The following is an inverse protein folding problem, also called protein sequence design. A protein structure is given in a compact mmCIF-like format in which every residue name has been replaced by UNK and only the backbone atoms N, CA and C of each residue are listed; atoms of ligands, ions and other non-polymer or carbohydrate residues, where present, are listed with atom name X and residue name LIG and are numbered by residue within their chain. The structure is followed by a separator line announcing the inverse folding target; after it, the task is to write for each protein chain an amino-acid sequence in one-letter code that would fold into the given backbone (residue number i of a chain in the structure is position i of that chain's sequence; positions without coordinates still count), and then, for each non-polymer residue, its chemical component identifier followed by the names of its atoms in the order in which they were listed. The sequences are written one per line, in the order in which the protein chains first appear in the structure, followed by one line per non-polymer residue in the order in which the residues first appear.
data_IF_971732112480
#
_entry.id   IF_971732112480
#
_cell.length_a   1.000
_cell.length_b   1.000
_cell.length_c   1.000
_cell.angle_alpha   90.00
_cell.angle_beta   90.00
_cell.angle_gamma   90.00
#
_symmetry.space_group_name_H-M   'P 1'
#
loop_
_entity.id
_entity.type
_entity.pdbx_description
1 polymer ?
#
# COMPACT_ATOMS: atom_id res chain seq x y z
N UNK A 1 16.89 28.30 19.67
CA UNK A 1 17.88 28.17 21.54
C UNK A 1 17.51 26.54 21.64
N UNK A 2 19.47 25.74 22.04
CA UNK A 2 18.60 24.32 22.11
C UNK A 2 18.82 24.60 23.62
N UNK A 3 18.13 22.79 24.65
CA UNK A 3 18.50 23.32 26.49
C UNK A 3 18.14 22.02 26.36
N UNK A 4 19.29 21.38 27.43
CA UNK A 4 18.89 19.65 28.17
C UNK A 4 18.07 19.95 29.12
N UNK A 5 17.22 18.70 29.22
CA UNK A 5 15.94 18.60 29.78
C UNK A 5 16.04 16.99 30.13
N UNK A 6 15.57 16.74 31.59
CA UNK A 6 15.24 15.61 32.03
C UNK A 6 14.63 14.69 31.02
N UNK A 7 14.25 13.53 30.63
CA UNK A 7 13.46 12.69 30.09
C UNK A 7 12.03 12.90 30.62
N UNK A 8 11.85 12.94 31.97
CA UNK A 8 10.70 13.26 32.73
C UNK A 8 9.87 14.07 32.58
N UNK A 9 10.38 15.07 31.94
CA UNK A 9 9.83 16.48 31.33
C UNK A 9 9.35 16.66 29.84
N UNK A 10 9.75 15.68 29.38
CA UNK A 10 9.14 15.77 27.49
C UNK A 10 7.91 15.77 27.63
N UNK A 11 7.33 16.16 26.95
CA UNK A 11 6.09 16.87 26.18
C UNK A 11 5.96 16.36 24.85
N UNK A 12 4.79 15.51 24.27
CA UNK A 12 4.44 15.97 23.07
C UNK A 12 4.79 17.32 22.53
N UNK A 13 4.95 17.41 21.09
CA UNK A 13 5.31 18.53 20.02
C UNK A 13 6.80 19.14 20.08
N UNK A 14 7.68 18.32 21.37
CA UNK A 14 8.80 19.09 21.94
C UNK A 14 9.72 18.87 20.81
N UNK A 15 10.97 19.25 20.26
CA UNK A 15 11.31 19.00 18.76
C UNK A 15 12.78 18.41 19.57
N UNK A 16 13.47 17.33 19.62
CA UNK A 16 14.23 16.56 20.41
C UNK A 16 15.68 16.50 19.36
N UNK A 17 16.81 15.92 19.93
CA UNK A 17 17.52 16.07 19.55
C UNK A 17 18.69 14.88 20.05
N UNK A 18 19.18 13.71 19.42
CA UNK A 18 19.36 12.44 19.94
C UNK A 18 20.70 12.61 19.73
N UNK A 19 21.80 12.07 20.61
CA UNK A 19 23.31 12.02 20.48
C UNK A 19 23.52 11.20 19.51
N UNK A 20 24.40 11.46 18.47
CA UNK A 20 25.03 10.56 17.19
C UNK A 20 25.47 9.72 17.54
N UNK A 21 26.03 9.36 18.39
CA UNK A 21 27.09 8.61 18.99
C UNK A 21 26.32 6.60 19.40
N UNK A 22 25.37 7.16 19.39
CA UNK A 22 24.18 5.35 19.99
C UNK A 22 23.52 4.71 18.36
N UNK A 23 24.04 3.52 18.13
CA UNK A 23 23.89 2.44 17.12
C UNK A 23 22.82 1.85 17.44
N UNK A 24 22.62 1.94 19.03
CA UNK A 24 20.97 1.47 19.75
C UNK A 24 19.84 2.01 20.08
N UNK A 25 19.53 2.98 19.33
CA UNK A 25 18.23 4.00 19.50
C UNK A 25 17.03 3.07 19.05
N UNK A 26 15.58 3.04 19.40
CA UNK A 26 14.46 2.57 18.58
C UNK A 26 14.08 3.85 17.13
N UNK A 27 15.22 5.16 17.64
CA UNK A 27 14.34 6.23 16.19
C UNK A 27 15.16 6.02 15.31
N UNK A 28 14.94 5.82 13.58
CA UNK A 28 15.56 6.18 12.44
C UNK A 28 16.29 7.72 12.53
N UNK A 29 15.52 8.39 13.06
CA UNK A 29 16.30 10.12 12.79
C UNK A 29 17.10 10.30 14.51
N UNK A 30 18.03 10.88 14.60
CA UNK A 30 18.40 11.99 15.24
C UNK A 30 18.01 12.73 16.33
N UNK A 31 17.08 13.75 15.12
CA UNK A 31 16.52 14.96 15.36
C UNK A 31 15.11 14.83 14.84
N UNK A 32 14.08 14.93 15.42
CA UNK A 32 12.34 14.32 15.36
C UNK A 32 11.72 15.60 16.43
N UNK A 33 10.61 15.60 15.77
CA UNK A 33 9.45 15.90 17.01
C UNK A 33 9.01 14.92 17.44
N UNK A 34 8.79 15.07 19.11
CA UNK A 34 8.09 13.72 19.41
C UNK A 34 6.12 13.89 19.24
N UNK A 35 5.73 13.19 18.80
CA UNK A 35 4.58 13.09 18.07
C UNK A 35 3.75 12.13 19.02
N UNK A 36 4.15 11.70 19.91
CA UNK A 36 2.92 10.27 20.75
C UNK A 36 4.13 10.26 22.09
N UNK A 37 3.16 10.08 22.99
CA UNK A 37 3.64 9.71 23.88
C UNK A 37 4.38 8.07 24.46
N UNK A 38 4.37 7.35 23.51
CA UNK A 38 4.75 6.58 23.50
C UNK A 38 6.06 6.31 23.21
N UNK A 39 6.82 7.30 22.18
CA UNK A 39 8.39 8.04 21.76
C UNK A 39 9.19 8.17 23.23
N UNK A 40 7.93 8.52 24.07
CA UNK A 40 9.08 9.28 25.05
C UNK A 40 8.80 8.09 26.32
N UNK A 41 8.28 7.39 26.14
CA UNK A 41 8.17 5.84 27.12
C UNK A 41 9.29 5.18 26.46
N UNK A 42 9.72 5.64 24.79
CA UNK A 42 10.69 4.24 24.43
C UNK A 42 12.10 4.90 24.51
N UNK A 43 11.78 6.42 24.72
CA UNK A 43 13.30 7.06 25.01
C UNK A 43 13.67 6.87 26.87
N UNK A 44 12.95 6.70 27.26
CA UNK A 44 12.90 6.16 29.09
C UNK A 44 13.23 4.73 29.26
N UNK A 45 12.79 4.16 28.34
CA UNK A 45 12.87 2.36 28.17
C UNK A 45 14.52 2.13 27.74
N UNK A 46 14.76 3.08 26.32
CA UNK A 46 16.00 3.07 26.33
C UNK A 46 17.13 3.66 27.29
N UNK A 47 17.08 3.90 27.91
CA UNK A 47 18.41 4.43 29.46
C UNK A 47 18.44 5.74 29.11
N UNK A 48 17.80 7.12 28.65
CA UNK A 48 17.95 8.30 28.60
C UNK A 48 17.64 8.92 29.87
N UNK A 49 18.36 10.17 30.08
CA UNK A 49 17.89 10.50 31.47
C UNK A 49 17.65 11.79 31.16
N UNK A 50 18.42 12.44 30.18
CA UNK A 50 19.03 13.92 29.59
C UNK A 50 18.36 13.40 27.99
N UNK A 51 17.81 14.39 27.32
CA UNK A 51 17.88 14.70 26.01
C UNK A 51 18.20 16.22 25.63
N UNK A 52 18.89 16.86 24.73
CA UNK A 52 18.68 18.08 24.21
C UNK A 52 17.21 18.62 23.02
N UNK A 53 16.77 19.59 23.90
CA UNK A 53 15.46 19.93 23.16
C UNK A 53 15.58 21.37 22.17
N UNK A 54 15.09 21.55 20.86
CA UNK A 54 15.39 22.87 20.30
C UNK A 54 14.05 23.69 20.47
N UNK A 55 13.64 24.42 21.36
CA UNK A 55 12.51 25.60 22.18
C UNK A 55 11.72 26.00 20.83
N UNK A 56 12.98 26.92 19.86
CA UNK A 56 12.31 27.40 18.99
C UNK A 56 11.69 26.32 17.29
N UNK A 57 11.81 25.15 17.81
CA UNK A 57 11.34 24.23 16.86
C UNK A 57 10.07 23.45 17.57
N UNK A 58 9.90 23.55 18.82
CA UNK A 58 9.04 23.33 19.64
C UNK A 58 7.46 23.83 19.88
N UNK A 59 6.66 23.07 19.54
CA UNK A 59 5.13 23.41 19.85
C UNK A 59 4.38 22.89 20.91
N UNK A 60 4.87 23.71 21.90
CA UNK A 60 3.82 22.58 23.43
C UNK A 60 3.20 23.43 23.89
N UNK A 61 1.61 23.12 23.75
CA UNK A 61 0.53 23.85 24.58
C UNK A 61 0.76 24.03 25.71
N UNK A 62 0.92 24.74 26.55
CA UNK A 62 0.50 25.01 27.87
C UNK A 62 -0.84 24.87 28.40
N UNK A 63 -0.76 23.83 29.26
CA UNK A 63 -2.12 23.23 29.89
C UNK A 63 -2.24 22.45 30.97
N UNK A 64 -2.31 23.34 32.49
CA UNK A 64 -1.97 22.65 33.19
C UNK A 64 -2.64 21.23 33.87
N UNK A 65 -1.58 20.33 34.87
CA UNK A 65 -1.93 19.26 34.97
C UNK A 65 -2.87 18.68 35.86
N UNK A 66 -4.01 19.95 35.94
CA UNK A 66 -4.74 19.39 37.56
C UNK A 66 -6.19 19.29 37.21
N UNK A 67 -6.45 18.95 35.37
CA UNK A 67 -7.82 19.11 35.10
C UNK A 67 -7.68 17.77 34.38
N UNK A 68 -7.83 16.45 34.93
CA UNK A 68 -8.51 15.16 34.21
C UNK A 68 -9.97 15.11 33.90
N UNK A 69 -10.31 16.51 33.21
CA UNK A 69 -11.21 15.63 31.99
C UNK A 69 -10.43 15.03 31.20
N UNK A 70 -11.10 13.23 31.33
CA UNK A 70 -10.50 12.68 29.78
C UNK A 70 -10.58 13.70 28.73
N UNK A 71 -9.52 13.83 27.98
CA UNK A 71 -9.74 14.33 27.10
C UNK A 71 -9.90 13.26 26.05
N UNK A 72 -10.58 13.28 24.98
CA UNK A 72 -11.16 12.05 23.87
C UNK A 72 -9.83 11.55 23.51
N UNK A 73 -9.38 10.68 23.29
CA UNK A 73 -8.80 9.68 22.81
C UNK A 73 -9.25 10.37 21.37
N UNK A 74 -7.57 10.83 20.90
CA UNK A 74 -7.38 10.81 19.67
C UNK A 74 -7.60 9.59 19.18
N UNK A 75 -9.02 9.75 18.53
CA UNK A 75 -9.58 8.37 17.52
C UNK A 75 -8.45 8.17 16.44
N UNK A 76 -7.64 7.25 17.01
CA UNK A 76 -6.61 6.83 15.86
C UNK A 76 -7.88 6.24 14.94
N UNK A 77 -7.79 7.02 14.22
CA UNK A 77 -9.37 6.60 12.86
C UNK A 77 -8.96 5.55 12.50
N UNK A 78 -10.17 4.74 12.75
CA UNK A 78 -10.26 2.90 12.67
C UNK A 78 -9.32 2.92 11.20
N UNK A 79 -8.44 2.03 11.17
CA UNK A 79 -7.48 1.53 9.86
C UNK A 79 -8.21 1.05 9.06
N UNK A 80 -9.82 0.81 8.58
CA UNK A 80 -10.79 0.55 8.17
C UNK A 80 -11.67 1.77 8.10
N UNK A 81 -12.07 2.72 7.31
CA UNK A 81 -13.26 3.75 7.49
C UNK A 81 -14.72 2.68 7.60
N UNK A 82 -15.39 3.27 8.60
CA UNK A 82 -16.67 2.91 8.24
C UNK A 82 -17.53 3.03 7.04
N UNK A 83 -16.99 4.21 6.65
CA UNK A 83 -17.72 4.39 5.62
C UNK A 83 -17.53 3.25 4.28
N UNK A 84 -16.43 2.62 4.16
CA UNK A 84 -16.59 2.18 3.07
C UNK A 84 -17.20 0.39 2.92
N UNK A 85 -17.83 -0.11 4.36
CA UNK A 85 -18.64 -1.06 4.89
C UNK A 85 -19.95 -0.21 4.11
N UNK A 86 -20.48 0.85 4.40
CA UNK A 86 -21.61 1.68 4.50
C UNK A 86 -21.43 1.44 2.66
N UNK A 87 -20.84 1.98 2.04
CA UNK A 87 -20.80 2.13 0.48
C UNK A 87 -20.97 0.59 0.08
N UNK A 88 -20.40 -0.72 0.43
CA UNK A 88 -20.40 -1.73 -0.24
C UNK A 88 -22.15 -2.06 -0.35
N UNK A 89 -22.10 -2.00 1.23
CA UNK A 89 -23.68 -3.14 1.54
C UNK A 89 -24.80 -1.67 1.16
N UNK A 90 -24.67 -0.57 0.61
CA UNK A 90 -25.65 0.32 0.52
C UNK A 90 -26.41 -0.57 -0.95
N UNK A 91 -27.55 -0.88 -0.94
CA UNK A 91 -28.37 -0.84 -2.34
C UNK A 91 -28.53 -0.16 -2.75
N UNK A 92 -29.01 1.22 -2.17
CA UNK A 92 -29.41 2.06 -3.03
C UNK A 92 -28.79 2.98 -4.03
N UNK A 93 -27.41 2.80 -3.74
CA UNK A 93 -26.60 3.57 -3.93
C UNK A 93 -26.40 3.22 -5.72
N UNK A 94 -26.63 4.34 -6.68
CA UNK A 94 -26.11 4.10 -8.60
C UNK A 94 -24.84 3.56 -7.98
N UNK A 95 -24.70 2.35 -9.29
CA UNK A 95 -22.99 1.60 -9.37
C UNK A 95 -21.89 3.11 -9.52
N UNK A 96 -22.16 3.72 -10.33
CA UNK A 96 -20.87 4.32 -10.91
C UNK A 96 -20.48 5.44 -8.91
N UNK A 97 -21.75 5.48 -8.44
CA UNK A 97 -21.57 6.46 -7.16
C UNK A 97 -20.94 5.41 -6.21
N UNK A 98 -21.60 3.93 -5.83
CA UNK A 98 -21.33 2.98 -5.16
C UNK A 98 -19.63 2.74 -5.45
N UNK A 99 -19.11 2.91 -6.89
CA UNK A 99 -17.88 2.66 -7.05
C UNK A 99 -16.91 3.67 -6.50
N UNK A 100 -17.07 4.71 -6.79
CA UNK A 100 -16.30 5.95 -6.82
C UNK A 100 -15.66 5.58 -5.24
N UNK A 101 -16.84 5.88 -4.35
CA UNK A 101 -17.33 5.74 -3.12
C UNK A 101 -16.21 4.48 -2.01
N UNK A 102 -16.34 3.27 -2.74
CA UNK A 102 -15.49 2.23 -2.63
C UNK A 102 -14.12 2.25 -2.87
N UNK A 103 -13.68 2.56 -4.17
CA UNK A 103 -12.47 3.06 -5.04
C UNK A 103 -11.95 4.32 -3.71
N UNK A 104 -12.30 5.42 -3.46
CA UNK A 104 -11.68 6.43 -2.29
C UNK A 104 -11.78 6.03 -0.84
N UNK A 105 -12.54 5.07 -0.75
CA UNK A 105 -12.51 4.92 0.91
C UNK A 105 -11.87 3.25 1.34
N UNK A 106 -11.35 2.41 0.12
CA UNK A 106 -10.53 1.77 -0.11
C UNK A 106 -8.99 2.13 -0.25
N UNK A 107 -8.78 3.37 -0.85
CA UNK A 107 -7.48 3.91 -1.25
C UNK A 107 -7.40 4.98 0.87
N UNK A 108 -8.10 5.25 0.80
CA UNK A 108 -8.07 5.75 2.49
C UNK A 108 -7.89 4.57 3.28
N UNK A 109 -8.20 3.37 3.60
CA UNK A 109 -7.74 2.08 4.50
C UNK A 109 -6.05 2.06 3.88
N UNK A 110 -5.71 1.78 3.05
CA UNK A 110 -4.74 1.46 2.07
C UNK A 110 -3.24 2.28 2.96
N UNK A 111 -3.96 4.25 2.73
CA UNK A 111 -2.75 4.95 3.40
C UNK A 111 -2.87 4.85 4.89
N UNK A 112 -4.21 4.69 5.93
CA UNK A 112 -4.05 3.84 6.56
C UNK A 112 -3.08 3.27 7.41
N UNK A 113 -2.90 1.79 6.94
CA UNK A 113 -2.22 0.86 6.98
C UNK A 113 -1.25 1.10 6.41
N UNK A 114 -0.36 1.78 5.38
CA UNK A 114 0.79 2.50 4.94
C UNK A 114 1.65 3.08 6.13
N UNK A 115 0.85 4.17 6.92
CA UNK A 115 1.37 4.69 7.81
C UNK A 115 1.42 3.89 9.51
N UNK A 116 0.71 2.82 9.50
CA UNK A 116 0.92 1.69 11.10
C UNK A 116 0.43 0.45 10.32
N UNK A 117 1.43 -0.27 9.22
CA UNK A 117 1.23 -1.68 9.43
C UNK A 117 1.23 -2.87 10.07
N UNK A 118 1.06 -2.42 11.17
CA UNK A 118 0.27 -3.87 12.14
C UNK A 118 -0.35 -4.98 11.58
N UNK A 119 -0.18 -6.35 12.52
CA UNK A 119 -0.50 -7.44 12.62
C UNK A 119 -2.59 -7.21 12.58
N UNK A 120 -2.46 -6.44 13.91
CA UNK A 120 -4.12 -6.14 13.56
C UNK A 120 -4.55 -5.62 12.56
N UNK A 121 -3.89 -4.47 11.78
CA UNK A 121 -3.82 -3.16 10.95
C UNK A 121 -4.06 -4.33 8.94
N UNK A 122 -3.51 -4.91 9.66
CA UNK A 122 -3.15 -6.01 8.39
C UNK A 122 -4.14 -7.13 8.37
N UNK A 123 -4.30 -7.50 9.40
CA UNK A 123 -5.93 -8.38 9.26
C UNK A 123 -7.19 -7.67 9.23
N UNK A 124 -7.51 -6.39 9.82
CA UNK A 124 -8.91 -6.03 9.56
C UNK A 124 -8.49 -4.96 7.87
N UNK A 125 -7.46 -4.81 7.53
CA UNK A 125 -7.73 -4.37 6.21
C UNK A 125 -7.82 -5.75 5.04
N UNK A 126 -7.25 -6.94 5.24
CA UNK A 126 -7.65 -7.96 4.98
C UNK A 126 -9.12 -8.32 5.16
N UNK A 127 -9.73 -8.63 5.95
CA UNK A 127 -11.43 -8.45 6.34
C UNK A 127 -12.29 -7.53 5.44
N UNK A 128 -11.43 -6.26 5.47
CA UNK A 128 -12.29 -5.23 4.63
C UNK A 128 -12.13 -6.14 2.95
N UNK A 129 -11.00 -6.01 2.64
CA UNK A 129 -10.78 -6.14 1.53
C UNK A 129 -11.65 -7.49 0.90
N UNK A 130 -11.95 -8.89 1.66
CA UNK A 130 -12.54 -9.59 1.37
C UNK A 130 -14.08 -8.90 0.97
N UNK A 131 -14.48 -7.97 1.95
CA UNK A 131 -16.30 -7.55 1.54
C UNK A 131 -16.22 -6.46 0.15
N UNK A 132 -14.58 -5.80 -0.30
CA UNK A 132 -14.69 -5.54 -1.53
C UNK A 132 -14.70 -6.64 -2.66
N UNK A 133 -13.78 -7.72 -2.41
CA UNK A 133 -13.86 -9.20 -3.36
C UNK A 133 -15.54 -9.17 -3.55
N UNK A 134 -16.33 -9.48 -2.64
CA UNK A 134 -17.67 -9.83 -2.64
C UNK A 134 -18.33 -9.38 -3.41
N UNK A 135 -18.26 -7.45 -3.16
CA UNK A 135 -18.69 -7.06 -3.81
C UNK A 135 -18.33 -7.03 -5.37
N UNK A 136 -17.18 -7.32 -5.60
CA UNK A 136 -16.65 -7.21 -7.16
C UNK A 136 -17.29 -8.97 -7.63
N UNK A 137 -17.22 -9.51 -7.12
CA UNK A 137 -18.07 -10.84 -7.37
C UNK A 137 -19.34 -10.89 -7.72
N UNK A 138 -20.10 -10.52 -7.12
CA UNK A 138 -21.24 -10.16 -7.20
C UNK A 138 -22.04 -8.84 -7.54
N UNK A 139 -22.00 -7.83 -8.09
CA UNK A 139 -22.16 -6.70 -8.56
C UNK A 139 -21.48 -6.88 -9.61
N UNK A 140 -21.77 -6.98 -10.96
CA UNK A 140 -21.22 -6.58 -12.48
C UNK A 140 -21.25 -5.28 -12.37
N UNK A 141 -22.31 -4.44 -12.53
CA UNK A 141 -21.99 -2.86 -12.97
C UNK A 141 -21.31 -2.33 -12.09
N UNK A 142 -21.04 -2.32 -11.08
CA UNK A 142 -20.47 -1.69 -10.04
C UNK A 142 -18.86 -2.28 -10.16
N UNK A 143 -18.75 -3.06 -10.10
CA UNK A 143 -17.64 -3.59 -10.56
C UNK A 143 -16.61 -3.71 -12.22
N UNK A 144 -17.46 -3.10 -13.09
CA UNK A 144 -17.05 -2.63 -14.17
C UNK A 144 -16.68 -1.14 -14.25
N UNK A 145 -17.46 -0.32 -13.72
CA UNK A 145 -17.17 1.17 -13.08
C UNK A 145 -15.98 1.15 -12.14
N UNK A 146 -15.62 0.21 -11.19
CA UNK A 146 -14.66 0.10 -10.31
C UNK A 146 -13.05 -0.51 -11.38
N UNK A 147 -13.44 -0.93 -12.41
CA UNK A 147 -11.83 -1.06 -13.43
C UNK A 147 -11.91 -0.28 -14.10
N UNK A 148 -13.07 0.88 -14.31
CA UNK A 148 -12.78 2.30 -15.56
C UNK A 148 -12.33 3.37 -14.30
N UNK A 149 -12.20 3.01 -13.16
CA UNK A 149 -11.32 4.35 -12.44
C UNK A 149 -10.20 4.57 -12.79
N UNK A 150 -9.56 5.70 -13.28
CA UNK A 150 -8.42 6.14 -13.57
C UNK A 150 -8.30 7.32 -12.49
N UNK A 151 -6.87 7.08 -11.64
CA UNK A 151 -6.40 7.98 -10.57
C UNK A 151 -5.88 9.19 -11.45
N UNK A 152 -6.21 10.26 -11.19
CA UNK A 152 -5.35 11.78 -11.32
C UNK A 152 -4.50 12.10 -10.86
N UNK A 153 -4.17 11.00 -9.49
CA UNK A 153 -2.70 11.56 -8.50
C UNK A 153 -2.59 10.11 -8.25
N UNK A 154 -0.89 9.91 -8.39
CA UNK A 154 -0.43 8.55 -8.06
C UNK A 154 0.24 8.90 -6.73
N UNK A 155 -0.31 8.14 -5.98
CA UNK A 155 -0.11 7.80 -4.88
C UNK A 155 -0.05 5.99 -4.57
N UNK A 156 0.84 5.34 -3.70
CA UNK A 156 1.18 4.34 -3.75
C UNK A 156 0.13 3.47 -3.49
N UNK A 157 -0.85 4.60 -2.13
CA UNK A 157 -2.23 4.05 -2.07
C UNK A 157 -3.27 3.60 -3.11
N UNK A 158 -3.21 4.64 -3.66
CA UNK A 158 -4.63 5.01 -5.37
C UNK A 158 -3.86 3.71 -5.73
N UNK A 159 -3.11 3.56 -6.26
CA UNK A 159 -2.34 2.28 -6.97
C UNK A 159 -2.24 1.17 -6.53
N UNK A 160 -2.03 0.36 -5.29
CA UNK A 160 -2.43 -0.49 -4.58
C UNK A 160 -3.99 -1.08 -4.86
N UNK A 161 -4.71 -0.19 -4.71
CA UNK A 161 -6.15 -0.36 -4.51
C UNK A 161 -6.62 -0.66 -6.35
N UNK A 162 -6.00 -0.05 -7.07
CA UNK A 162 -6.37 -0.12 -8.54
C UNK A 162 -5.95 -1.61 -8.95
N UNK A 163 -4.30 -1.51 -8.78
CA UNK A 163 -3.63 -2.96 -9.26
C UNK A 163 -4.69 -3.97 -8.60
N UNK A 164 -5.16 -3.93 -7.25
CA UNK A 164 -6.17 -5.16 -6.24
C UNK A 164 -7.17 -5.30 -7.20
N UNK A 165 -8.04 -4.33 -7.78
CA UNK A 165 -9.22 -4.07 -8.38
C UNK A 165 -9.31 -5.43 -10.14
N UNK A 166 -8.61 -4.48 -10.56
CA UNK A 166 -8.11 -5.48 -12.14
C UNK A 166 -7.70 -6.48 -11.90
N UNK A 167 -6.63 -6.70 -11.00
CA UNK A 167 -6.36 -8.54 -10.37
C UNK A 167 -7.38 -9.05 -10.46
N UNK A 168 -8.64 -8.90 -9.28
CA UNK A 168 -9.65 -9.62 -8.85
C UNK A 168 -10.30 -10.11 -9.86
N UNK A 169 -10.40 -8.55 -10.66
CA UNK A 169 -11.40 -8.44 -12.04
C UNK A 169 -10.69 -9.78 -13.12
N UNK A 170 -9.74 -9.53 -13.03
CA UNK A 170 -9.01 -10.61 -13.89
C UNK A 170 -8.81 -12.04 -13.33
N UNK A 171 -8.57 -12.03 -12.19
CA UNK A 171 -8.67 -13.43 -11.27
C UNK A 171 -10.23 -14.47 -11.43
N UNK A 172 -11.11 -13.95 -11.06
CA UNK A 172 -12.67 -14.01 -11.58
C UNK A 172 -12.92 -14.75 -12.92
N UNK A 173 -12.47 -13.81 -13.72
CA UNK A 173 -12.45 -14.40 -15.14
C UNK A 173 -11.48 -15.87 -15.35
N UNK A 174 -10.47 -15.76 -15.07
CA UNK A 174 -9.62 -17.10 -15.27
C UNK A 174 -10.32 -18.02 -14.59
N UNK A 175 -10.59 -18.06 -13.16
CA UNK A 175 -11.12 -18.84 -12.17
C UNK A 175 -12.32 -19.74 -12.02
N UNK A 176 -13.19 -18.50 -13.25
CA UNK A 176 -14.50 -18.98 -13.01
C UNK A 176 -14.88 -19.72 -12.86
N UNK A 177 -14.60 -21.04 -12.80
CA UNK A 177 -14.63 -21.93 -12.84
C UNK A 177 -14.26 -23.49 -11.85
N UNK A 178 -13.46 -22.66 -11.00
CA UNK A 178 -12.23 -23.15 -10.03
C UNK A 178 -12.74 -22.75 -8.53
N UNK A 179 -13.00 -24.15 -7.76
CA UNK A 179 -12.95 -23.75 -6.37
C UNK A 179 -11.12 -23.72 -5.26
N UNK A 180 -10.74 -24.22 -6.41
CA UNK A 180 -9.22 -24.43 -6.42
C UNK A 180 -8.42 -23.52 -5.69
N UNK A 181 -8.84 -21.61 -5.73
CA UNK A 181 -8.29 -20.42 -6.11
C UNK A 181 -9.53 -19.51 -4.24
N UNK A 182 -8.70 -19.26 -3.78
CA UNK A 182 -9.06 -18.75 -2.75
C UNK A 182 -8.99 -17.23 -2.99
N UNK A 183 -9.99 -16.25 -3.80
CA UNK A 183 -10.33 -15.13 -4.80
C UNK A 183 -10.08 -13.55 -3.54
N UNK A 184 -11.04 -13.88 -1.53
CA UNK A 184 -10.18 -13.20 -0.98
C UNK A 184 -8.89 -12.92 -0.48
N UNK A 185 -7.91 -14.39 -0.30
CA UNK A 185 -6.55 -14.33 0.09
C UNK A 185 -5.94 -14.32 -1.27
N UNK A 186 -6.45 -13.88 -2.40
CA UNK A 186 -5.53 -13.20 -3.93
C UNK A 186 -5.84 -11.54 -3.51
N UNK A 187 -6.72 -11.51 -3.40
CA UNK A 187 -7.50 -10.16 -3.21
C UNK A 187 -6.93 -9.38 -2.18
N UNK A 188 -6.93 -9.91 -1.24
CA UNK A 188 -5.87 -9.37 -0.10
C UNK A 188 -4.64 -9.50 -0.60
N UNK A 189 -3.28 -10.28 -1.13
CA UNK A 189 -2.48 -10.16 -1.40
C UNK A 189 -2.04 -8.89 -2.51
N UNK A 190 -3.40 -8.96 -4.01
CA UNK A 190 -3.36 -7.71 -4.97
C UNK A 190 -3.05 -6.69 -4.17
N UNK A 191 -4.19 -6.23 -3.05
CA UNK A 191 -3.89 -5.13 -2.08
C UNK A 191 -2.66 -4.64 -1.28
N UNK A 192 -2.27 -6.10 -1.12
CA UNK A 192 -0.89 -5.71 -0.48
C UNK A 192 0.59 -5.98 -0.84
N UNK A 193 0.31 -6.10 -2.40
CA UNK A 193 1.43 -6.49 -3.43
C UNK A 193 2.81 -5.15 -2.97
N UNK A 194 2.61 -4.09 -2.56
CA UNK A 194 3.41 -3.06 -3.14
C UNK A 194 3.89 -2.74 -1.34
N UNK A 195 3.18 -3.52 -0.47
CA UNK A 195 3.49 -3.51 0.95
C UNK A 195 5.08 -3.14 1.78
N UNK A 196 5.80 -3.40 1.07
CA UNK A 196 7.32 -3.64 1.12
C UNK A 196 7.86 -2.10 1.20
N UNK A 197 7.22 -1.05 0.21
CA UNK A 197 7.38 0.17 -0.16
C UNK A 197 7.76 0.76 1.54
N UNK A 198 6.82 0.88 2.34
CA UNK A 198 6.93 1.91 3.54
C UNK A 198 8.68 1.58 3.87
N UNK A 199 9.19 0.57 4.17
CA UNK A 199 10.54 0.40 4.52
C UNK A 199 11.42 1.21 3.46
N UNK A 200 11.12 1.64 2.25
CA UNK A 200 11.89 2.32 1.44
C UNK A 200 11.83 3.89 1.56
N UNK A 201 12.87 4.38 1.25
CA UNK A 201 13.42 5.83 1.48
C UNK A 201 12.42 6.85 1.00
N UNK A 202 11.11 7.30 1.61
CA UNK A 202 10.20 8.54 0.72
C UNK A 202 10.72 9.65 -0.32
N UNK A 203 12.11 9.71 -0.46
CA UNK A 203 13.02 10.78 -1.19
C UNK A 203 13.09 9.53 -2.43
N UNK A 204 13.12 8.17 -2.46
CA UNK A 204 13.36 7.59 -3.35
C UNK A 204 12.17 7.62 -4.09
N UNK A 205 10.92 6.77 -3.03
CA UNK A 205 9.48 7.07 -3.77
C UNK A 205 8.85 7.91 -4.22
N UNK A 206 9.03 9.03 -3.79
CA UNK A 206 8.70 10.54 -4.56
C UNK A 206 9.44 11.30 -5.33
N UNK A 207 10.76 10.68 -5.49
CA UNK A 207 11.35 11.44 -6.69
C UNK A 207 10.88 12.39 -7.57
N UNK A 208 11.18 13.24 -8.56
CA UNK A 208 10.17 13.95 -9.25
C UNK A 208 11.47 13.79 -10.52
N UNK A 209 11.79 12.21 -11.01
CA UNK A 209 12.64 12.32 -12.14
C UNK A 209 12.79 10.48 -12.50
N UNK A 210 13.95 9.90 -13.36
CA UNK A 210 14.16 8.88 -12.97
C UNK A 210 15.14 8.26 -11.78
N UNK A 211 14.96 7.50 -11.29
CA UNK A 211 15.81 6.54 -10.06
C UNK A 211 17.19 6.60 -10.47
N UNK A 212 18.07 6.74 -10.31
CA UNK A 212 19.55 6.75 -10.32
C UNK A 212 19.51 4.96 -10.24
N UNK A 213 20.78 3.93 -10.80
CA UNK A 213 21.29 2.77 -10.65
C UNK A 213 21.13 2.36 -9.08
N UNK A 214 21.65 3.17 -8.03
CA UNK A 214 21.65 2.63 -6.84
C UNK A 214 20.49 2.86 -6.12
N UNK A 215 19.28 3.94 -6.91
CA UNK A 215 17.83 4.33 -5.97
C UNK A 215 16.95 3.22 -6.73
N UNK A 216 17.34 2.82 -8.23
CA UNK A 216 16.84 1.67 -8.20
C UNK A 216 16.72 0.25 -7.64
N UNK A 217 18.37 0.26 -7.62
CA UNK A 217 18.37 -1.20 -6.41
C UNK A 217 17.64 -1.55 -5.12
N UNK A 218 17.44 -0.10 -4.59
CA UNK A 218 16.94 -0.35 -3.16
C UNK A 218 15.46 -0.24 -3.41
N UNK A 219 15.22 0.49 -5.04
CA UNK A 219 13.42 -0.08 -4.89
C UNK A 219 13.06 -1.19 -5.06
N UNK A 220 14.11 -1.59 -5.93
CA UNK A 220 13.92 -3.09 -6.15
C UNK A 220 13.84 -4.46 -4.71
N UNK A 221 14.29 -4.12 -3.93
CA UNK A 221 13.86 -4.71 -2.61
C UNK A 221 12.87 -4.75 -2.03
N UNK A 222 12.05 -3.50 -2.46
CA UNK A 222 10.57 -3.88 -1.56
C UNK A 222 9.65 -5.15 -1.91
N UNK A 223 9.58 -5.90 -2.80
CA UNK A 223 8.56 -6.69 -2.90
C UNK A 223 9.45 -8.40 -1.49
N UNK A 224 11.29 -8.26 -1.58
CA UNK A 224 11.53 -9.02 -0.29
C UNK A 224 11.00 -8.49 1.25
N UNK A 225 11.11 -6.83 1.20
CA UNK A 225 10.79 -6.15 2.34
C UNK A 225 9.00 -6.34 2.61
N UNK A 226 8.42 -6.45 1.64
CA UNK A 226 6.76 -6.79 1.93
C UNK A 226 6.70 -8.28 2.50
N UNK A 227 7.46 -9.49 1.82
CA UNK A 227 7.40 -10.48 2.24
C UNK A 227 7.66 -10.44 3.75
N UNK A 228 9.06 -9.67 4.00
CA UNK A 228 9.35 -9.88 5.75
C UNK A 228 8.38 -9.32 6.70
N UNK A 229 7.75 -7.98 6.03
CA UNK A 229 6.66 -7.35 6.79
C UNK A 229 5.49 -8.19 7.34
N UNK A 230 5.06 -9.13 5.96
CA UNK A 230 3.95 -9.95 6.61
C UNK A 230 4.24 -11.65 7.44
N UNK A 231 5.34 -11.90 7.11
CA UNK A 231 6.24 -12.73 7.63
C UNK A 231 6.26 -12.54 9.75
N UNK A 232 6.57 -11.36 9.46
CA UNK A 232 6.49 -10.47 10.86
C UNK A 232 5.56 -10.64 11.76
N UNK A 233 4.62 -10.51 10.82
CA UNK A 233 3.40 -9.77 11.40
C UNK A 233 2.50 -11.61 11.39
N UNK A 234 2.64 -12.24 11.29
CA UNK A 234 2.31 -13.31 11.27
C UNK A 234 0.54 -13.35 10.17
N UNK A 235 1.06 -12.38 9.08
CA UNK A 235 0.07 -11.90 8.45
C UNK A 235 -0.39 -12.78 6.77
N UNK A 236 0.89 -13.98 6.80
CA UNK A 236 1.28 -13.79 5.45
C UNK A 236 0.39 -15.32 5.28
N UNK A 237 -0.17 -15.59 3.91
CA UNK A 237 -0.94 -16.54 3.11
C UNK A 237 0.12 -16.70 1.69
N UNK A 238 0.03 -18.14 1.44
CA UNK A 238 0.87 -18.64 0.36
C UNK A 238 0.40 -17.52 -0.77
N UNK A 239 -0.91 -17.14 -1.41
CA UNK A 239 -1.18 -16.58 -2.35
C UNK A 239 -0.43 -14.79 -1.94
N UNK A 240 -0.88 -14.17 -0.84
CA UNK A 240 0.14 -12.78 -0.28
C UNK A 240 1.74 -13.18 -0.75
N UNK A 241 2.21 -14.48 -0.26
CA UNK A 241 3.72 -14.72 -0.72
C UNK A 241 4.06 -14.75 -1.88
N UNK A 242 3.03 -15.33 -2.84
CA UNK A 242 3.41 -15.30 -4.04
C UNK A 242 3.38 -13.96 -4.82
N UNK A 243 2.38 -13.50 -4.80
CA UNK A 243 2.03 -11.91 -5.24
C UNK A 243 3.01 -10.82 -5.04
N UNK A 244 3.44 -10.79 -3.92
CA UNK A 244 4.63 -10.01 -3.27
C UNK A 244 5.71 -10.44 -3.49
N UNK A 245 6.24 -11.26 -3.70
CA UNK A 245 7.51 -11.82 -4.15
C UNK A 245 7.40 -11.92 -5.85
N UNK A 246 6.27 -12.00 -6.53
CA UNK A 246 6.31 -12.13 -8.31
C UNK A 246 6.34 -11.31 -8.82
N UNK A 247 5.47 -10.09 -8.49
CA UNK A 247 4.48 -8.80 -8.94
C UNK A 247 5.52 -8.26 -10.10
N UNK A 248 6.98 -8.34 -9.60
CA UNK A 248 7.67 -7.53 -10.63
C UNK A 248 8.51 -8.79 -11.29
N UNK A 249 8.19 -9.66 -11.26
CA UNK A 249 8.89 -10.59 -12.15
C UNK A 249 7.94 -10.53 -13.75
N UNK A 250 9.28 -11.00 -14.61
CA UNK A 250 8.80 -10.92 -15.99
C UNK A 250 8.73 -12.01 -16.70
N UNK A 251 7.60 -12.31 -17.64
CA UNK A 251 7.79 -13.69 -18.29
C UNK A 251 9.11 -14.19 -19.14
N UNK A 252 9.39 -13.30 -19.49
CA UNK A 252 10.93 -13.30 -20.31
C UNK A 252 12.20 -13.84 -19.43
N UNK A 253 12.03 -13.49 -18.02
CA UNK A 253 12.88 -13.59 -16.88
C UNK A 253 13.99 -12.65 -16.53
N UNK A 254 13.59 -11.23 -16.98
CA UNK A 254 13.79 -10.24 -17.21
C UNK A 254 13.63 -8.99 -15.82
N UNK A 255 12.53 -9.97 -15.12
CA UNK A 255 11.86 -9.40 -14.02
C UNK A 255 13.17 -9.10 -12.52
N UNK A 256 12.10 -9.00 -11.56
CA UNK A 256 12.94 -9.53 -10.21
C UNK A 256 12.11 -10.15 -8.83
N UNK A 257 12.53 -9.91 -7.89
CA UNK A 257 13.93 -9.89 -7.13
C UNK A 257 14.74 -11.03 -7.95
N UNK A 258 14.03 -12.23 -8.14
CA UNK A 258 14.72 -13.69 -8.58
C UNK A 258 14.85 -13.94 -9.87
N UNK A 259 14.20 -13.19 -10.76
CA UNK A 259 14.76 -13.41 -12.78
C UNK A 259 13.79 -15.01 -12.84
N UNK A 260 12.19 -14.92 -12.18
CA UNK A 260 11.95 -16.16 -12.31
C UNK A 260 11.43 -16.20 -14.48
N UNK A 261 11.82 -17.64 -14.90
CA UNK A 261 11.14 -17.11 -15.91
C UNK A 261 9.79 -18.29 -16.68
N UNK A 262 8.82 -17.41 -17.31
CA UNK A 262 7.83 -18.68 -18.35
C UNK A 262 7.11 -19.28 -17.16
N UNK A 263 7.41 -20.93 -17.23
CA UNK A 263 5.89 -21.34 -16.20
C UNK A 263 6.32 -21.64 -14.54
N UNK A 264 7.63 -20.99 -14.73
CA UNK A 264 8.15 -20.84 -13.05
C UNK A 264 7.49 -19.71 -12.59
N UNK A 265 6.80 -18.81 -13.36
CA UNK A 265 6.38 -17.57 -12.52
C UNK A 265 5.40 -18.25 -12.29
N UNK A 266 4.64 -18.10 -10.81
CA UNK A 266 2.64 -18.22 -10.55
C UNK A 266 2.17 -17.45 -11.54
N UNK A 267 0.75 -18.35 -11.52
CA UNK A 267 -0.37 -17.41 -12.32
C UNK A 267 -0.56 -15.93 -11.37
N UNK A 268 -0.60 -16.07 -10.11
CA UNK A 268 -1.23 -15.05 -9.36
C UNK A 268 -0.29 -13.73 -9.55
N UNK A 269 1.15 -13.98 -9.63
CA UNK A 269 2.08 -13.07 -9.94
C UNK A 269 2.01 -12.68 -11.30
N UNK A 270 1.59 -13.47 -12.66
CA UNK A 270 1.76 -12.90 -13.90
C UNK A 270 0.39 -12.28 -13.88
N UNK A 271 -0.82 -12.29 -12.79
CA UNK A 271 -1.98 -11.57 -12.92
C UNK A 271 -1.57 -10.27 -12.29
N UNK A 272 -1.08 -10.02 -11.72
CA UNK A 272 -0.40 -8.71 -10.64
C UNK A 272 -0.09 -8.00 -11.39
N UNK A 273 1.76 -8.63 -12.41
CA UNK A 273 2.34 -7.87 -13.18
C UNK A 273 1.80 -7.51 -14.48
N UNK A 274 0.13 -7.68 -15.09
CA UNK A 274 -0.09 -7.31 -16.09
C UNK A 274 -0.98 -6.04 -15.29
N UNK A 275 -1.75 -6.01 -14.05
CA UNK A 275 -1.97 -5.18 -13.36
C UNK A 275 -1.61 -4.15 -12.92
N UNK A 276 -0.21 -4.32 -12.22
CA UNK A 276 0.41 -3.38 -12.19
C UNK A 276 1.49 -2.49 -13.25
N UNK A 277 1.77 -3.37 -14.59
CA UNK A 277 2.17 -2.28 -15.56
C UNK A 277 0.94 -1.46 -16.15
N UNK A 278 -0.24 -2.21 -16.34
CA UNK A 278 -1.22 -1.56 -16.87
C UNK A 278 -1.46 0.38 -16.09
N UNK A 279 -1.50 -0.53 -15.08
CA UNK A 279 -1.84 1.06 -13.88
C UNK A 279 -0.84 1.79 -14.10
N UNK A 280 0.69 1.31 -14.12
CA UNK A 280 1.63 2.19 -13.59
C UNK A 280 1.39 2.85 -15.41
N UNK A 281 0.92 2.90 -16.70
CA UNK A 281 0.89 3.56 -17.66
C UNK A 281 -0.41 4.42 -17.82
N UNK A 282 -1.70 4.06 -16.98
CA UNK A 282 -2.54 4.52 -17.21
C UNK A 282 -3.12 5.52 -15.94
N UNK A 283 -1.74 5.77 -14.68
CA UNK A 283 -2.17 6.97 -13.79
C UNK A 283 -1.13 7.53 -14.20
N UNK A 284 -1.30 9.49 -13.65
CA UNK A 284 -0.72 10.23 -13.54
C UNK A 284 0.81 9.93 -13.11
N UNK A 285 1.89 10.30 -12.89
CA UNK A 285 3.05 10.32 -12.52
C UNK A 285 4.20 11.15 -12.23
N UNK A 286 4.41 11.61 -10.88
CA UNK A 286 5.41 12.78 -11.05
C UNK A 286 6.07 13.65 -12.39
N UNK A 287 6.71 12.56 -12.77
CA UNK A 287 7.31 12.53 -14.43
C UNK A 287 6.50 12.20 -15.42
N UNK A 288 5.35 11.96 -15.45
CA UNK A 288 4.76 11.70 -16.52
C UNK A 288 3.74 11.68 -16.92
N UNK A 289 2.48 12.27 -17.28
CA UNK A 289 1.20 11.99 -18.24
C UNK A 289 0.72 10.69 -18.11
N UNK A 290 -0.48 10.69 -17.55
CA UNK A 290 -1.25 9.11 -17.92
C UNK A 290 -1.67 9.10 -19.38
N UNK A 291 -1.60 8.00 -19.92
CA UNK A 291 -2.02 7.34 -21.11
C UNK A 291 -3.58 6.94 -21.31
N UNK A 292 -3.73 7.66 -21.87
CA UNK A 292 -5.44 6.55 -22.52
C UNK A 292 -5.57 5.14 -22.07
N UNK A 293 -6.35 4.84 -21.73
CA UNK A 293 -6.29 2.98 -21.69
C UNK A 293 -6.06 2.41 -22.80
N UNK A 294 -6.10 3.09 -24.20
CA UNK A 294 -6.06 2.05 -25.00
C UNK A 294 -4.67 2.24 -25.15
N UNK A 295 -3.98 3.33 -25.40
CA UNK A 295 -2.45 3.99 -25.39
C UNK A 295 -1.57 3.28 -24.51
N UNK A 296 -1.94 2.37 -23.23
CA UNK A 296 -1.45 2.12 -21.88
C UNK A 296 -1.15 0.40 -22.66
N UNK A 297 -2.50 -0.02 -23.10
CA UNK A 297 -2.67 -1.49 -24.25
C UNK A 297 -1.78 -1.55 -25.68
N UNK A 298 -1.91 -0.37 -25.79
CA UNK A 298 -0.98 -0.89 -27.06
C UNK A 298 0.61 -0.35 -26.98
N UNK A 299 1.11 0.32 -25.79
CA UNK A 299 2.32 0.14 -25.77
C UNK A 299 2.79 -1.42 -24.88
N UNK A 300 1.79 -1.95 -24.15
CA UNK A 300 1.96 -3.39 -23.06
C UNK A 300 2.50 -4.50 -24.52
N UNK A 301 0.96 -4.24 -25.35
CA UNK A 301 1.26 -5.24 -26.87
C UNK A 301 2.68 -5.06 -27.67
N UNK A 302 2.70 -3.94 -28.26
CA UNK A 302 3.51 -3.98 -29.43
C UNK A 302 5.05 -3.99 -28.66
N UNK A 303 5.37 -3.27 -27.31
CA UNK A 303 6.68 -2.78 -26.56
C UNK A 303 6.81 -3.48 -25.48
N UNK A 304 6.28 -4.79 -24.64
CA UNK A 304 6.45 -5.73 -23.52
C UNK A 304 5.57 -6.61 -23.60
N UNK A 305 5.16 -6.48 -24.79
CA UNK A 305 4.62 -8.68 -24.66
C UNK A 305 5.20 -9.63 -24.09
N UNK A 306 7.00 -9.79 -24.72
CA UNK A 306 7.72 -10.63 -23.57
C UNK A 306 8.36 -10.37 -22.31
N UNK A 307 6.79 -9.71 -21.53
CA UNK A 307 7.01 -9.49 -19.97
C UNK A 307 6.31 -10.29 -19.45
N UNK A 308 4.87 -10.81 -20.03
CA UNK A 308 3.68 -11.15 -19.85
C UNK A 308 3.40 -13.16 -20.35
N UNK A 309 2.24 -13.55 -20.40
CA UNK A 309 2.22 -14.62 -20.71
C UNK A 309 0.79 -14.45 -21.53
N UNK A 310 1.27 -14.35 -22.76
CA UNK A 310 0.13 -13.84 -24.00
C UNK A 310 -1.27 -13.92 -23.78
N UNK A 311 -1.33 -15.32 -23.69
CA UNK A 311 -3.66 -15.62 -23.27
C UNK A 311 -3.73 -14.88 -21.74
N UNK A 312 -2.83 -15.12 -20.91
CA UNK A 312 -3.49 -13.40 -19.74
C UNK A 312 -3.55 -12.67 -19.95
N UNK A 313 -2.66 -11.65 -20.60
CA UNK A 313 -2.89 -10.36 -21.37
C UNK A 313 -3.73 -10.32 -22.37
N UNK A 314 -4.14 -11.45 -23.21
CA UNK A 314 -5.21 -11.27 -24.02
C UNK A 314 -6.81 -11.45 -23.32
N UNK A 315 -6.66 -12.32 -22.15
CA UNK A 315 -7.99 -12.14 -21.45
C UNK A 315 -8.06 -10.61 -20.44
N UNK A 316 -6.72 -10.52 -20.42
CA UNK A 316 -7.01 -8.40 -19.55
C UNK A 316 -7.91 -7.53 -20.83
N UNK A 317 -6.78 -7.63 -21.36
CA UNK A 317 -8.04 -7.08 -22.95
C UNK A 317 -9.40 -7.34 -22.90
N UNK A 318 -9.91 -8.25 -23.14
CA UNK A 318 -11.15 -9.19 -22.95
C UNK A 318 -11.63 -8.05 -21.99
N UNK A 319 -11.16 -8.39 -20.60
CA UNK A 319 -11.99 -7.79 -19.61
C UNK A 319 -12.13 -6.77 -19.49
N UNK A 320 -11.39 -5.28 -19.91
CA UNK A 320 -11.11 -4.39 -19.95
C UNK A 320 -12.39 -3.74 -20.95
N UNK A 321 -12.51 -4.61 -22.42
CA UNK A 321 -13.14 -4.58 -23.11
C UNK A 321 -14.70 -4.55 -23.14
N UNK A 322 -14.92 -5.24 -21.99
CA UNK A 322 -16.70 -5.71 -20.78
C UNK A 322 -16.79 -7.17 -21.88
N UNK A 323 -16.30 -7.86 -22.75
CA UNK A 323 -16.20 -9.04 -23.38
C UNK A 323 -16.17 -9.76 -22.47
N UNK A 324 -16.88 -11.10 -22.79
CA UNK A 324 -17.03 -12.67 -22.21
C UNK A 324 -15.91 -12.82 -22.34
N UNK A 325 -14.77 -14.05 -21.87
CA UNK A 325 -14.03 -15.02 -22.47
C UNK A 325 -14.88 -15.54 -23.08
#
# INVERSE_FOLDING_TARGET
MEKTIPVSRLKVGMYILMPVSWTNHPFLKSRFRLTSQNQIREIMAAGFTEVRVNLSKSHVSDADPRTVETTPEEKKGKIVPERLREAIFDKTLPPLTKANKVHQYSGEMIKNLLNDPTAANIQATRRAVADVVDLILEDMETSHHLMMITSHDYYTYTHSVHVGILSICLAKNIFVRSDAHDLHELGAGFFLHDLGKIRIDQEIINKPGKLTDDEMREMKKHPDLGFKILYETEQMTEESKIIVLQHHERYDGTGYPRGIRGNDMHVYGKICSIADVYDALTTDRPYRRKLQPFEGLRIMKEQMMPHFQKDLFEQFVLMLAGKKS
#
